data_IF_500170309028
#
_entry.id   IF_500170309028
#
_cell.length_a   1.000
_cell.length_b   1.000
_cell.length_c   1.000
_cell.angle_alpha   90.00
_cell.angle_beta   90.00
_cell.angle_gamma   90.00
#
_symmetry.space_group_name_H-M   'P 1'
#
loop_
_entity.id
_entity.type
_entity.pdbx_description
1 polymer ?
#
# COMPACT_ATOMS: atom_id res chain seq x y z
N UNK A 1 -32.04 11.36 -2.75
CA UNK A 1 -31.06 10.93 -3.05
C UNK A 1 -29.80 9.84 -2.61
N UNK A 2 -29.70 8.98 -4.55
CA UNK A 2 -28.72 7.78 -3.80
C UNK A 2 -27.17 8.05 -4.08
N UNK A 3 -26.50 8.02 -3.33
CA UNK A 3 -25.21 8.46 -3.99
C UNK A 3 -24.47 7.63 -4.42
N UNK A 4 -24.33 7.92 -5.44
CA UNK A 4 -23.70 7.23 -6.69
C UNK A 4 -21.84 6.46 -5.99
N UNK A 5 -21.74 5.27 -6.01
CA UNK A 5 -20.51 4.81 -5.73
C UNK A 5 -19.51 5.16 -6.64
N UNK A 6 -18.55 5.95 -6.35
CA UNK A 6 -17.81 6.55 -7.36
C UNK A 6 -16.99 4.99 -7.96
N UNK A 7 -17.44 4.72 -9.17
CA UNK A 7 -16.47 3.79 -9.84
C UNK A 7 -15.13 4.40 -9.84
N UNK A 8 -13.93 3.99 -9.00
CA UNK A 8 -12.72 4.08 -9.35
C UNK A 8 -12.16 3.29 -10.56
N UNK A 9 -12.38 4.40 -12.12
CA UNK A 9 -11.76 3.57 -13.15
C UNK A 9 -10.51 2.67 -12.27
N UNK A 10 -10.54 2.22 -13.13
CA UNK A 10 -9.55 1.11 -12.72
C UNK A 10 -8.86 0.84 -14.27
N UNK A 11 -8.85 2.00 -14.78
CA UNK A 11 -8.12 1.67 -16.02
C UNK A 11 -6.70 2.82 -16.68
N UNK A 12 -6.43 3.34 -15.27
CA UNK A 12 -5.40 5.05 -15.61
C UNK A 12 -4.49 4.63 -14.37
N UNK A 13 -4.28 3.45 -13.90
CA UNK A 13 -3.26 3.21 -12.82
C UNK A 13 -2.32 2.43 -14.24
N UNK A 14 -1.04 3.59 -14.78
CA UNK A 14 -0.27 3.16 -15.75
C UNK A 14 0.21 1.84 -14.88
N UNK A 15 0.65 0.92 -15.13
CA UNK A 15 0.97 -0.82 -14.12
C UNK A 15 2.22 0.10 -13.59
N UNK A 16 2.02 -0.22 -12.38
CA UNK A 16 2.82 0.68 -11.55
C UNK A 16 4.35 -0.56 -11.81
N UNK A 17 4.17 -1.71 -11.70
CA UNK A 17 5.18 -2.75 -12.09
C UNK A 17 5.82 -2.32 -13.13
N UNK A 18 5.40 -1.95 -14.15
CA UNK A 18 5.91 -1.27 -15.61
C UNK A 18 6.88 -0.42 -15.41
N UNK A 19 5.98 0.89 -14.42
CA UNK A 19 6.50 2.07 -14.14
C UNK A 19 7.86 2.07 -13.30
N UNK A 20 8.00 0.90 -12.30
CA UNK A 20 9.06 0.90 -11.49
C UNK A 20 9.61 0.02 -12.68
N UNK A 21 9.77 -1.27 -12.97
CA UNK A 21 10.86 -1.08 -13.77
C UNK A 21 11.05 -0.18 -14.67
N UNK A 22 10.00 0.29 -14.98
CA UNK A 22 11.16 1.47 -16.00
C UNK A 22 12.27 2.35 -15.37
N UNK A 23 11.42 2.69 -14.14
CA UNK A 23 12.35 3.15 -12.83
C UNK A 23 13.47 2.88 -12.58
N UNK A 24 14.14 1.41 -12.97
CA UNK A 24 15.12 0.66 -12.53
C UNK A 24 15.62 0.03 -13.96
N UNK A 25 15.81 0.99 -15.14
CA UNK A 25 16.15 0.63 -16.16
C UNK A 25 16.09 -0.61 -16.96
N UNK A 26 15.19 -0.91 -16.42
CA UNK A 26 14.76 -2.91 -16.57
C UNK A 26 15.27 -4.12 -15.83
N UNK A 27 15.69 -3.34 -14.39
CA UNK A 27 16.33 -4.28 -13.64
C UNK A 27 15.32 -4.53 -12.51
N UNK A 28 14.81 -5.74 -13.35
CA UNK A 28 13.60 -6.36 -12.38
C UNK A 28 14.05 -6.93 -10.93
N UNK A 29 14.76 -7.45 -10.77
CA UNK A 29 15.57 -7.72 -9.51
C UNK A 29 15.76 -6.73 -8.87
N UNK A 30 16.22 -5.33 -9.26
CA UNK A 30 16.51 -4.23 -8.10
C UNK A 30 14.70 -3.87 -7.94
N UNK A 31 13.78 -3.43 -8.89
CA UNK A 31 12.45 -3.12 -8.84
C UNK A 31 12.00 -3.58 -7.65
N UNK A 32 11.85 -5.53 -8.13
CA UNK A 32 11.45 -5.81 -6.78
C UNK A 32 11.91 -5.74 -5.40
N UNK A 33 13.52 -5.57 -4.85
CA UNK A 33 13.72 -5.68 -3.92
C UNK A 33 13.64 -4.16 -3.05
N UNK A 34 13.67 -3.15 -4.62
CA UNK A 34 12.93 -1.65 -3.85
C UNK A 34 11.07 -1.63 -3.51
N UNK A 35 10.92 -2.54 -4.13
CA UNK A 35 9.12 -2.63 -3.67
C UNK A 35 9.11 -2.87 -2.20
N UNK A 36 9.84 -4.05 -2.16
CA UNK A 36 9.89 -5.14 -0.83
C UNK A 36 10.40 -4.05 0.32
N UNK A 37 11.94 -3.22 0.28
CA UNK A 37 12.13 -2.63 1.34
C UNK A 37 11.44 -1.36 1.72
N UNK A 38 10.40 -0.67 0.75
CA UNK A 38 9.45 0.26 0.95
C UNK A 38 8.05 -0.65 1.68
N UNK A 39 7.87 -1.72 0.97
CA UNK A 39 6.40 -2.19 2.15
C UNK A 39 7.10 -2.44 3.70
N UNK A 40 8.07 -2.81 3.97
CA UNK A 40 9.01 -3.11 5.08
C UNK A 40 8.68 -2.05 5.92
N UNK A 41 9.13 -1.07 5.22
CA UNK A 41 9.28 0.82 5.84
C UNK A 41 7.47 1.05 6.12
N UNK A 42 7.15 0.65 4.87
CA UNK A 42 5.40 0.98 5.30
C UNK A 42 5.13 0.38 6.49
N UNK A 43 5.50 -1.11 6.78
CA UNK A 43 4.37 -2.03 8.25
C UNK A 43 5.21 -1.40 9.08
N UNK A 44 6.52 -0.90 8.98
CA UNK A 44 7.09 -0.35 10.06
C UNK A 44 6.49 1.19 10.99
N UNK A 45 6.33 2.09 9.71
CA UNK A 45 5.51 2.97 9.88
C UNK A 45 3.89 2.40 10.61
N UNK A 46 3.20 2.05 9.81
CA UNK A 46 1.63 1.67 10.26
C UNK A 46 2.08 1.05 11.67
N UNK A 47 2.66 -0.07 12.31
CA UNK A 47 2.91 -0.04 13.72
C UNK A 47 3.66 0.90 14.58
N UNK A 48 4.51 1.55 13.94
CA UNK A 48 4.34 3.21 14.97
C UNK A 48 3.11 3.56 15.43
N UNK A 49 2.69 4.34 13.98
CA UNK A 49 0.75 4.61 14.14
C UNK A 49 0.18 3.55 14.82
N UNK A 50 0.13 2.59 14.73
CA UNK A 50 -0.96 1.52 15.72
C UNK A 50 -0.42 1.56 17.20
N UNK A 51 0.48 2.12 17.75
CA UNK A 51 0.97 2.68 18.82
C UNK A 51 0.73 3.73 19.47
N UNK A 52 0.48 5.02 18.38
CA UNK A 52 0.23 6.02 18.73
C UNK A 52 -1.39 6.49 18.52
N UNK A 53 -1.84 5.88 17.78
CA UNK A 53 -3.38 5.88 17.46
C UNK A 53 -4.73 5.61 18.94
N UNK A 54 -5.10 6.52 19.18
CA UNK A 54 -5.58 6.43 20.62
C UNK A 54 -7.44 5.26 19.93
N UNK A 55 -7.00 3.86 21.04
CA UNK A 55 -8.21 3.33 20.54
C UNK A 55 -9.81 3.95 20.48
N UNK A 56 -9.94 4.79 20.75
CA UNK A 56 -11.52 5.66 20.39
C UNK A 56 -11.49 6.20 18.82
N UNK A 57 -10.21 6.53 18.16
CA UNK A 57 -10.25 7.02 16.82
C UNK A 57 -10.18 5.95 16.01
N UNK A 58 -9.85 5.10 16.29
CA UNK A 58 -10.14 3.84 15.39
C UNK A 58 -11.06 2.47 15.44
N UNK A 59 -11.68 2.62 16.87
CA UNK A 59 -12.90 1.89 17.26
C UNK A 59 -12.58 0.07 17.60
N UNK A 60 -11.45 0.48 17.86
CA UNK A 60 -10.60 -0.86 18.04
C UNK A 60 -9.99 -2.07 17.21
N UNK A 61 -9.88 -0.54 15.64
CA UNK A 61 -9.48 -1.60 14.37
C UNK A 61 -7.50 -1.98 14.53
N UNK A 62 -6.95 -2.62 14.20
CA UNK A 62 -5.46 -3.22 14.37
C UNK A 62 -5.27 -3.04 12.63
N UNK A 63 -4.07 -2.76 12.32
CA UNK A 63 -3.80 -3.30 11.12
C UNK A 63 -3.04 -4.45 10.76
N UNK A 64 -3.18 -5.47 9.96
CA UNK A 64 -2.97 -6.21 9.93
C UNK A 64 -2.22 -6.51 8.15
N UNK A 65 -1.01 -6.74 8.69
CA UNK A 65 0.26 -7.29 7.61
C UNK A 65 0.49 -7.78 7.53
N UNK A 66 -0.28 -9.15 6.72
CA UNK A 66 -0.38 -10.58 6.24
C UNK A 66 -1.70 -10.17 5.84
N UNK A 67 -2.30 -10.51 3.78
CA UNK A 67 -3.54 -10.43 3.50
C UNK A 67 -3.89 -11.78 3.74
N UNK A 68 -5.35 -12.38 4.71
CA UNK A 68 -5.82 -13.10 4.75
C UNK A 68 -5.80 -14.02 3.66
N UNK A 69 -5.26 -15.16 2.73
CA UNK A 69 -5.18 -16.06 1.74
C UNK A 69 -6.48 -16.41 2.43
#
# INVERSE_FOLDING_TARGET
MPAEARQIDDHNAKDLAQVLLDAHAGDALAALRSAIADAEFLCDQLQTASMCISSGLVRGWKPKFQRET
#
